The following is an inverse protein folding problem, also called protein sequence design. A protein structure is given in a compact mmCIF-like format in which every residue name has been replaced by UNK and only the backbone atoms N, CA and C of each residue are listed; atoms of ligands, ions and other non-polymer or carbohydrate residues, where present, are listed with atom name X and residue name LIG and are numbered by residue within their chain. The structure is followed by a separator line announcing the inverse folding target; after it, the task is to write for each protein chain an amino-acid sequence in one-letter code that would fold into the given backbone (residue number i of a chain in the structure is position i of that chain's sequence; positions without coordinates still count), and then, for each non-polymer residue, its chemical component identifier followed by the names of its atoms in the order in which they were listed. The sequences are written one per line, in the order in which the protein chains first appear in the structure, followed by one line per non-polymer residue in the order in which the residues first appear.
data_IF_622492839225
#
_entry.id   IF_622492839225
#
_cell.length_a   1.000
_cell.length_b   1.000
_cell.length_c   1.000
_cell.angle_alpha   90.00
_cell.angle_beta   90.00
_cell.angle_gamma   90.00
#
_symmetry.space_group_name_H-M   'P 1'
#
loop_
_entity.id
_entity.type
_entity.pdbx_description
1 polymer ?
#
# COMPACT_ATOMS: atom_id res chain seq x y z
N UNK A 1 4.29 5.20 -16.34
CA UNK A 1 5.39 6.16 -15.54
C UNK A 1 5.16 6.40 -13.84
N UNK A 2 4.07 6.53 -13.65
CA UNK A 2 3.57 5.98 -12.28
C UNK A 2 3.83 4.82 -11.95
N UNK A 3 3.56 3.72 -11.83
CA UNK A 3 4.00 2.41 -12.03
C UNK A 3 4.87 2.05 -11.93
N UNK A 4 5.58 3.11 -12.67
CA UNK A 4 7.61 2.60 -12.50
C UNK A 4 7.96 2.47 -11.27
N UNK A 5 7.54 4.30 -10.59
CA UNK A 5 7.72 4.71 -9.20
C UNK A 5 6.91 3.47 -8.17
N UNK A 6 6.01 3.27 -8.15
CA UNK A 6 5.04 1.99 -7.34
C UNK A 6 6.28 0.57 -7.22
N UNK A 7 6.16 0.26 -8.54
CA UNK A 7 7.51 -1.12 -8.62
C UNK A 7 8.85 -0.84 -7.77
N UNK A 8 9.64 0.50 -8.50
CA UNK A 8 11.08 0.69 -7.27
C UNK A 8 10.66 0.79 -5.72
N UNK A 9 9.25 1.46 -5.63
CA UNK A 9 9.61 1.54 -4.13
C UNK A 9 8.82 0.24 -3.41
N UNK A 10 8.19 -0.63 -4.13
CA UNK A 10 8.05 -2.09 -3.63
C UNK A 10 9.11 -2.68 -3.96
N UNK A 11 10.40 -2.51 -4.50
CA UNK A 11 11.17 -3.03 -4.60
C UNK A 11 12.25 -3.01 -3.27
N UNK A 12 12.58 -1.28 -3.32
CA UNK A 12 13.01 -1.09 -1.81
C UNK A 12 12.22 -1.57 -0.83
N UNK A 13 11.14 -1.30 -0.43
CA UNK A 13 10.13 -1.89 0.48
C UNK A 13 10.56 -4.02 1.21
N UNK A 14 10.62 -4.12 -0.25
CA UNK A 14 10.77 -5.46 0.15
C UNK A 14 12.67 -6.09 0.59
N UNK A 15 13.25 -5.22 0.06
CA UNK A 15 15.18 -5.13 0.94
C UNK A 15 14.90 -5.09 1.83
N UNK A 16 13.98 -3.66 2.72
CA UNK A 16 13.94 -3.33 4.14
C UNK A 16 13.25 -4.75 4.68
N UNK A 17 12.52 -5.14 4.19
CA UNK A 17 11.63 -6.27 4.62
C UNK A 17 12.28 -7.20 4.66
N UNK A 18 13.00 -7.85 3.67
CA UNK A 18 14.13 -9.12 3.56
C UNK A 18 15.10 -8.76 4.77
N UNK A 19 15.78 -7.60 4.79
CA UNK A 19 16.91 -7.35 6.16
C UNK A 19 16.66 -7.01 7.44
N UNK A 20 15.02 -6.83 7.42
CA UNK A 20 14.40 -6.60 9.17
C UNK A 20 14.70 -7.59 10.00
N UNK A 21 15.07 -7.58 11.29
CA UNK A 21 14.49 -8.44 12.28
C UNK A 21 13.10 -9.32 12.45
N UNK A 22 12.82 -8.31 12.47
CA UNK A 22 11.21 -8.35 12.89
C UNK A 22 10.01 -8.61 11.51
N UNK A 23 10.57 -9.30 10.24
CA UNK A 23 9.87 -9.08 8.99
C UNK A 23 8.45 -9.78 8.98
N UNK A 24 8.25 -10.46 9.99
CA UNK A 24 6.68 -11.36 10.62
C UNK A 24 6.02 -10.09 10.81
N UNK A 25 6.42 -9.01 11.55
CA UNK A 25 5.53 -8.00 12.35
C UNK A 25 5.16 -7.05 11.21
N UNK A 26 6.17 -6.50 10.48
CA UNK A 26 6.09 -5.72 9.32
C UNK A 26 4.89 -6.08 8.27
N UNK A 27 5.21 -7.40 8.18
CA UNK A 27 4.47 -8.00 7.21
C UNK A 27 3.26 -8.01 7.11
N UNK A 28 2.45 -8.03 8.63
CA UNK A 28 1.09 -8.53 8.94
C UNK A 28 1.16 -7.02 9.15
N UNK A 29 1.50 -6.19 9.69
CA UNK A 29 1.06 -4.66 9.80
C UNK A 29 0.32 -4.27 8.15
N UNK A 30 1.33 -3.93 6.98
CA UNK A 30 1.63 -4.02 5.62
C UNK A 30 0.08 -4.88 5.20
N UNK A 31 -0.29 -5.91 5.23
CA UNK A 31 -1.42 -6.60 4.69
C UNK A 31 -2.72 -6.27 5.50
N UNK A 32 -1.74 -5.83 7.14
CA UNK A 32 -3.48 -4.98 7.52
C UNK A 32 -3.56 -4.01 7.04
N UNK A 33 -2.96 -3.05 7.29
CA UNK A 33 -3.38 -1.41 6.39
C UNK A 33 -3.53 -1.62 4.51
N UNK A 34 -2.96 -2.05 3.84
CA UNK A 34 -3.47 -3.17 2.86
C UNK A 34 -4.66 -3.43 2.78
N UNK A 35 -5.16 -3.95 3.34
CA UNK A 35 -6.20 -5.04 3.25
C UNK A 35 -7.21 -3.84 3.64
N UNK A 36 -7.30 -3.31 5.07
CA UNK A 36 -8.45 -1.93 5.29
C UNK A 36 -8.65 -0.96 4.35
N UNK A 37 -7.51 -0.64 3.79
CA UNK A 37 -7.92 0.71 2.65
C UNK A 37 -8.00 -0.10 1.52
N UNK A 38 -7.90 -0.71 1.05
CA UNK A 38 -8.84 -1.58 -0.18
C UNK A 38 -9.68 -2.02 -0.04
N UNK A 39 -9.74 -2.27 1.23
CA UNK A 39 -11.57 -2.98 1.34
C UNK A 39 -12.64 -1.47 1.37
N UNK A 40 -12.20 -0.52 1.85
CA UNK A 40 -12.71 0.57 1.92
C UNK A 40 -13.04 0.98 0.20
N UNK A 41 -12.08 0.82 -0.67
CA UNK A 41 -12.08 1.08 -1.72
C UNK A 41 -13.34 0.11 -2.51
N UNK A 42 -13.36 -0.74 -2.06
CA UNK A 42 -14.39 -1.81 -2.65
C UNK A 42 -15.82 -1.37 -2.05
N UNK A 43 -16.02 -1.16 -1.33
CA UNK A 43 -17.03 -0.21 -0.64
C UNK A 43 -17.40 0.48 -1.22
N UNK A 44 -16.96 1.91 -1.60
CA UNK A 44 -16.80 3.25 -1.93
C UNK A 44 -17.10 2.48 -3.70
N UNK A 45 -16.80 2.03 -4.10
CA UNK A 45 -16.77 1.98 -5.95
C UNK A 45 -18.03 1.02 -5.78
N UNK A 46 -18.60 0.39 -4.57
CA UNK A 46 -20.26 -0.17 -4.99
C UNK A 46 -20.94 1.31 -4.70
N UNK A 47 -20.74 2.42 -3.78
CA UNK A 47 -21.49 2.62 -3.39
C UNK A 47 -21.57 4.14 -4.34
N UNK A 48 -20.41 4.75 -4.53
CA UNK A 48 -20.63 5.90 -5.59
C UNK A 48 -20.71 4.88 -7.00
N UNK A 49 -21.65 6.16 -7.69
CA UNK A 49 -21.74 6.14 -9.14
C UNK A 49 -21.63 7.43 -10.40
N UNK A 50 -19.92 7.29 -10.23
CA UNK A 50 -19.07 8.52 -10.73
C UNK A 50 -18.93 8.17 -12.49
N UNK A 51 -19.28 9.05 -13.10
CA UNK A 51 -18.84 8.92 -14.45
C UNK A 51 -17.29 8.82 -14.73
N UNK A 52 -17.06 7.68 -16.01
CA UNK A 52 -16.02 7.86 -16.44
C UNK A 52 -15.05 9.40 -16.44
N UNK A 53 -13.95 9.88 -16.05
CA UNK A 53 -12.89 10.47 -15.95
C UNK A 53 -12.83 11.23 -17.64
N UNK A 54 -12.97 10.47 -18.51
CA UNK A 54 -12.14 10.97 -20.18
C UNK A 54 -12.64 10.39 -21.05
N UNK A 55 -12.59 11.11 -22.32
CA UNK A 55 -13.56 10.72 -23.29
C UNK A 55 -11.79 9.53 -24.39
N UNK A 56 -10.47 9.60 -23.60
CA UNK A 56 -9.55 8.62 -24.34
C UNK A 56 -9.76 7.67 -24.08
N UNK A 57 -10.32 6.99 -23.30
CA UNK A 57 -10.43 5.86 -22.56
C UNK A 57 -11.63 5.01 -23.31
N UNK A 58 -11.07 4.17 -24.50
CA UNK A 58 -12.45 2.98 -24.91
C UNK A 58 -12.83 2.09 -24.54
N UNK A 59 -13.59 2.55 -23.46
CA UNK A 59 -14.46 1.26 -22.80
C UNK A 59 -15.17 0.51 -23.63
N UNK A 60 -14.71 -0.71 -23.97
CA UNK A 60 -16.12 -1.50 -24.01
C UNK A 60 -17.15 -2.02 -23.15
N UNK A 61 -18.31 -2.20 -23.32
CA UNK A 61 -19.16 -1.86 -23.19
C UNK A 61 -19.45 -3.49 -21.98
N UNK A 62 -20.47 -3.74 -21.21
CA UNK A 62 -20.55 -4.75 -19.86
C UNK A 62 -20.77 -6.16 -21.06
N UNK A 63 -19.83 -7.39 -20.42
CA UNK A 63 -20.31 -8.49 -21.36
C UNK A 63 -21.26 -9.01 -20.79
N UNK A 64 -22.56 -9.30 -21.07
CA UNK A 64 -23.43 -10.00 -20.60
C UNK A 64 -23.76 -11.24 -21.05
N UNK A 65 -24.29 -12.39 -19.79
CA UNK A 65 -24.47 -13.25 -20.27
C UNK A 65 -23.87 -14.61 -19.56
N UNK A 66 -22.38 -14.41 -20.12
CA UNK A 66 -21.18 -15.59 -19.35
C UNK A 66 -20.76 -15.42 -17.67
N UNK A 67 -21.14 -16.16 -16.90
CA UNK A 67 -19.84 -16.31 -15.88
C UNK A 67 -18.67 -16.76 -16.01
N UNK A 68 -18.52 -17.80 -16.88
CA UNK A 68 -17.18 -18.18 -16.97
C UNK A 68 -16.17 -16.98 -17.79
N UNK A 69 -16.77 -16.01 -18.74
CA UNK A 69 -15.85 -15.19 -18.86
C UNK A 69 -15.74 -13.76 -18.59
N UNK A 70 -16.51 -13.75 -16.96
CA UNK A 70 -16.30 -12.92 -16.01
C UNK A 70 -15.34 -13.66 -14.92
N UNK A 71 -15.09 -15.09 -14.85
CA UNK A 71 -14.41 -15.13 -14.03
C UNK A 71 -13.16 -15.09 -14.63
N UNK A 72 -12.73 -15.66 -15.83
CA UNK A 72 -11.42 -15.86 -16.95
C UNK A 72 -10.78 -13.92 -16.42
N UNK A 73 -11.96 -13.19 -17.16
CA UNK A 73 -11.47 -12.04 -17.10
C UNK A 73 -10.95 -11.12 -15.44
N UNK A 74 -11.93 -11.51 -14.14
CA UNK A 74 -11.52 -11.63 -12.84
C UNK A 74 -9.75 -12.16 -12.56
N UNK A 75 -9.93 -12.99 -13.48
CA UNK A 75 -8.10 -14.25 -13.10
C UNK A 75 -6.99 -13.18 -13.71
N UNK A 76 -7.57 -12.56 -15.07
CA UNK A 76 -6.60 -11.91 -15.88
C UNK A 76 -6.31 -10.44 -14.76
N UNK A 77 -7.38 -9.71 -14.35
CA UNK A 77 -7.32 -8.75 -13.66
C UNK A 77 -5.97 -9.11 -12.41
N UNK A 78 -6.47 -10.14 -11.63
CA UNK A 78 -5.73 -10.26 -10.56
C UNK A 78 -4.85 -10.56 -10.96
N UNK A 79 -4.23 -11.65 -11.99
CA UNK A 79 -2.62 -12.01 -12.03
C UNK A 79 -1.76 -10.53 -12.56
N UNK A 80 -2.34 -9.60 -13.14
CA UNK A 80 -1.66 -8.77 -13.52
C UNK A 80 -1.46 -7.41 -12.39
N UNK A 81 -2.22 -7.32 -11.44
CA UNK A 81 -2.05 -6.91 -9.99
C UNK A 81 -2.70 -5.51 -10.54
N UNK A 82 -3.64 -5.51 -11.47
CA UNK A 82 -4.58 -4.37 -11.97
C UNK A 82 -3.60 -3.13 -12.35
N UNK A 83 -2.32 -3.45 -13.07
CA UNK A 83 -1.37 -2.68 -13.25
C UNK A 83 -1.57 -2.13 -14.68
N UNK A 84 -1.90 -1.21 -15.36
CA UNK A 84 -2.11 -0.90 -16.87
C UNK A 84 -0.70 -1.32 -17.54
N UNK A 85 0.33 -1.08 -17.18
CA UNK A 85 1.76 -2.29 -17.34
C UNK A 85 1.68 -3.74 -17.91
N UNK A 86 0.74 -4.21 -17.04
CA UNK A 86 0.00 -5.90 -17.56
C UNK A 86 -0.52 -6.05 -18.55
N UNK A 87 -0.82 -4.77 -19.52
CA UNK A 87 -2.42 -4.43 -20.41
C UNK A 87 -3.78 -4.46 -19.74
N UNK A 88 -3.73 -4.51 -18.71
CA UNK A 88 -5.27 -4.50 -17.92
C UNK A 88 -5.98 -3.23 -18.08
N UNK A 89 -6.82 -2.72 -18.64
CA UNK A 89 -7.46 -1.86 -19.12
C UNK A 89 -8.83 -2.06 -18.22
N UNK A 90 -8.72 -1.77 -17.06
CA UNK A 90 -10.78 -1.93 -17.00
C UNK A 90 -11.00 -0.17 -17.36
N UNK A 91 -12.63 -0.03 -17.05
CA UNK A 91 -13.08 0.61 -17.54
C UNK A 91 -14.50 0.86 -16.16
N UNK A 92 -14.58 1.94 -15.69
CA UNK A 92 -15.75 2.51 -14.73
C UNK A 92 -15.62 3.23 -13.54
N UNK A 93 -15.86 3.45 -12.47
CA UNK A 93 -15.58 4.29 -11.03
C UNK A 93 -14.12 4.13 -10.69
N UNK A 94 -13.63 5.39 -10.78
CA UNK A 94 -12.55 5.23 -10.24
C UNK A 94 -12.29 6.16 -8.92
N UNK A 95 -13.38 6.31 -8.08
CA UNK A 95 -13.17 6.95 -6.61
C UNK A 95 -12.16 5.97 -5.76
N UNK A 96 -11.15 7.05 -5.47
CA UNK A 96 -10.24 6.34 -4.77
C UNK A 96 -9.44 5.67 -5.69
N UNK A 97 -8.34 6.08 -5.97
CA UNK A 97 -7.07 5.58 -6.97
C UNK A 97 -5.72 4.75 -5.86
N UNK A 98 -6.02 3.63 -6.45
CA UNK A 98 -5.13 2.11 -5.74
C UNK A 98 -3.45 2.76 -6.20
N UNK A 99 -3.17 3.40 -6.98
CA UNK A 99 -1.61 3.40 -7.64
C UNK A 99 -1.43 4.39 -6.18
N UNK A 100 -2.28 5.68 -6.12
CA UNK A 100 -1.85 6.65 -4.84
C UNK A 100 -1.26 5.90 -3.87
N UNK A 101 -2.73 5.46 -2.98
CA UNK A 101 -2.56 4.17 -2.06
C UNK A 101 -1.34 3.67 -2.12
N UNK A 102 -0.93 2.67 -2.81
CA UNK A 102 0.40 1.45 -2.81
C UNK A 102 1.03 2.53 -2.77
N UNK A 103 1.49 3.55 -3.51
CA UNK A 103 3.02 4.15 -3.64
C UNK A 103 2.82 5.15 -2.32
N UNK A 104 1.64 5.61 -1.79
CA UNK A 104 2.27 6.75 -0.58
C UNK A 104 2.55 5.64 0.12
N UNK A 105 1.46 4.33 0.86
CA UNK A 105 1.44 3.43 1.62
C UNK A 105 3.13 3.01 1.94
N UNK A 106 3.71 2.38 0.39
CA UNK A 106 4.76 2.13 0.76
C UNK A 106 6.02 2.93 1.09
N UNK A 107 6.14 4.48 0.27
CA UNK A 107 6.95 5.75 1.44
C UNK A 107 6.17 5.47 2.81
N UNK A 108 5.58 5.95 3.28
CA UNK A 108 5.07 5.71 4.64
C UNK A 108 5.99 4.24 5.31
N UNK A 109 5.59 3.49 4.89
CA UNK A 109 6.13 1.99 5.54
C UNK A 109 8.00 2.09 5.57
N UNK A 110 8.37 2.74 4.33
CA UNK A 110 9.85 2.74 3.86
C UNK A 110 10.39 3.71 5.21
N UNK A 111 9.91 4.78 5.26
CA UNK A 111 10.11 6.09 6.31
C UNK A 111 10.06 5.50 7.52
N UNK A 112 9.04 4.86 8.02
CA UNK A 112 8.50 4.54 9.27
C UNK A 112 9.94 3.55 9.73
N UNK A 113 9.98 1.94 8.60
CA UNK A 113 10.85 0.86 9.32
C UNK A 113 12.15 1.37 8.95
N UNK A 114 12.58 2.17 8.63
CA UNK A 114 14.00 2.13 8.23
C UNK A 114 14.73 3.30 9.42
N UNK A 115 16.10 3.35 10.06
CA UNK A 115 16.59 4.21 10.84
C UNK A 115 16.70 5.94 9.76
N UNK A 116 16.38 6.38 11.00
CA UNK A 116 16.85 7.86 10.97
C UNK A 116 17.71 8.63 9.81
N UNK A 117 18.93 7.63 10.33
CA UNK A 117 20.88 7.42 9.26
C UNK A 117 20.73 7.77 8.08
N UNK A 118 19.62 6.81 7.37
CA UNK A 118 19.28 5.93 6.04
C UNK A 118 18.37 7.85 5.21
N UNK A 119 18.96 8.91 5.45
CA UNK A 119 18.54 10.05 4.67
C UNK A 119 18.51 9.93 3.34
N UNK A 120 19.02 9.25 2.20
CA UNK A 120 19.06 9.49 0.86
C UNK A 120 17.71 7.99 0.52
N UNK A 121 17.15 7.38 1.75
CA UNK A 121 16.76 6.27 1.17
C UNK A 121 15.35 7.26 1.49
N UNK A 122 15.18 7.78 2.41
CA UNK A 122 13.83 8.82 2.88
C UNK A 122 13.57 9.86 1.33
N UNK A 123 15.06 10.37 1.40
CA UNK A 123 14.50 11.82 -0.20
C UNK A 123 14.43 10.99 -1.38
N UNK A 124 15.11 9.85 -1.68
CA UNK A 124 14.59 9.31 -2.32
C UNK A 124 13.08 8.43 -2.44
N UNK A 125 12.65 8.06 -1.48
CA UNK A 125 10.93 7.51 -1.24
C UNK A 125 9.98 8.41 -1.50
N UNK A 126 10.57 10.18 -1.01
CA UNK A 126 9.34 11.03 -0.95
C UNK A 126 9.39 11.56 -2.15
N UNK A 127 10.13 11.89 -2.89
CA UNK A 127 10.60 12.18 -4.34
C UNK A 127 10.04 11.51 -5.55
N UNK A 128 10.10 9.95 -5.57
CA UNK A 128 8.83 9.11 -5.75
C UNK A 128 7.98 9.16 -5.62
N UNK A 129 7.47 9.36 -4.17
CA UNK A 129 5.96 9.27 -4.19
C UNK A 129 5.54 10.31 -4.95
N UNK A 130 5.88 11.56 -5.00
CA UNK A 130 5.59 13.10 -5.52
C UNK A 130 5.89 12.90 -6.43
N UNK A 131 6.72 12.22 -7.47
CA UNK A 131 6.63 12.22 -8.93
C UNK A 131 5.28 11.48 -9.25
N UNK A 132 5.43 10.43 -8.36
CA UNK A 132 4.64 8.99 -8.68
C UNK A 132 2.79 10.08 -8.87
N UNK A 133 2.42 10.33 -7.84
CA UNK A 133 1.38 11.90 -7.62
C UNK A 133 1.26 12.04 -8.66
N UNK A 134 2.41 13.02 -8.98
CA UNK A 134 2.14 14.19 -10.00
C UNK A 134 1.72 12.89 -11.63
N UNK A 135 2.46 12.10 -11.83
CA UNK A 135 2.24 11.19 -13.42
C UNK A 135 1.03 10.75 -13.56
N UNK A 136 0.19 10.55 -12.03
CA UNK A 136 -1.15 9.90 -12.12
C UNK A 136 -1.97 11.06 -12.55
N UNK A 137 -1.81 12.60 -11.83
CA UNK A 137 -2.35 13.43 -12.36
C UNK A 137 -2.47 13.70 -13.40
N UNK A 138 -1.42 13.96 -13.95
CA UNK A 138 -0.98 13.98 -15.55
C UNK A 138 -1.26 13.56 -16.33
N UNK A 139 -1.56 12.35 -15.72
CA UNK A 139 -2.24 11.05 -17.01
C UNK A 139 -4.24 11.40 -17.21
N UNK A 140 -4.31 12.33 -16.47
CA UNK A 140 -5.55 12.22 -16.70
C UNK A 140 -6.99 11.21 -16.54
N UNK A 141 -6.27 10.26 -15.90
CA UNK A 141 -6.99 8.98 -16.11
C UNK A 141 -8.15 8.89 -14.77
N UNK A 142 -7.57 10.11 -13.72
CA UNK A 142 -8.81 10.10 -12.42
C UNK A 142 -8.91 11.70 -12.18
N UNK A 143 -9.97 11.87 -11.50
CA UNK A 143 -10.12 12.70 -11.05
C UNK A 143 -9.12 13.53 -9.71
N UNK A 144 -9.05 14.52 -9.69
CA UNK A 144 -7.78 15.11 -8.82
C UNK A 144 -8.63 14.68 -7.13
N UNK A 145 -9.52 14.97 -7.20
CA UNK A 145 -10.21 14.71 -5.46
C UNK A 145 -9.93 12.90 -5.50
N UNK A 146 -10.20 12.15 -6.22
CA UNK A 146 -9.92 10.62 -5.90
C UNK A 146 -8.41 10.80 -6.05
N UNK A 147 -7.39 11.30 -5.93
CA UNK A 147 -6.19 11.41 -5.58
C UNK A 147 -5.93 12.11 -4.52
N UNK A 148 -6.53 13.07 -4.07
CA UNK A 148 -6.38 13.88 -2.69
C UNK A 148 -7.18 12.90 -1.37
N UNK A 149 -8.09 12.45 -1.97
CA UNK A 149 -9.22 11.47 -0.72
C UNK A 149 -8.32 10.36 -0.53
N UNK A 150 -7.91 9.53 -1.53
CA UNK A 150 -6.57 8.76 -1.31
C UNK A 150 -5.59 8.79 -0.46
N UNK A 151 -4.78 9.94 -1.04
CA UNK A 151 -3.63 10.72 -0.11
C UNK A 151 -4.13 10.79 1.76
N UNK A 152 -4.68 11.11 1.59
CA UNK A 152 -5.54 11.49 2.68
C UNK A 152 -5.95 10.49 3.68
N UNK A 153 -6.85 9.76 3.29
CA UNK A 153 -7.24 9.00 3.88
C UNK A 153 -5.94 7.62 4.05
N UNK A 154 -5.06 7.49 3.07
CA UNK A 154 -4.14 6.56 3.44
C UNK A 154 -2.69 7.01 4.66
N UNK A 155 -3.27 8.17 4.70
CA UNK A 155 -2.03 9.16 5.35
C UNK A 155 -2.68 9.29 6.80
N UNK A 156 -3.78 9.22 6.82
CA UNK A 156 -4.55 9.09 8.21
C UNK A 156 -4.79 7.58 9.01
N UNK A 157 -4.98 7.14 8.16
CA UNK A 157 -5.57 5.24 8.60
C UNK A 157 -3.63 4.82 8.61
N UNK A 158 -2.96 5.58 8.51
CA UNK A 158 -1.80 4.70 8.41
C UNK A 158 -1.00 5.09 9.80
N UNK A 159 -1.76 6.72 10.12
CA UNK A 159 -0.50 7.34 11.41
C UNK A 159 -1.83 7.08 12.76
N UNK A 160 -2.72 6.42 12.39
CA UNK A 160 -3.68 6.23 13.47
C UNK A 160 -3.65 4.79 13.79
N UNK A 161 -3.58 3.87 12.91
CA UNK A 161 -2.66 2.41 13.24
C UNK A 161 -1.38 2.79 13.97
N UNK A 162 -0.36 3.29 13.71
CA UNK A 162 1.00 3.31 14.56
C UNK A 162 0.84 4.02 15.41
N UNK A 163 0.09 5.20 15.90
CA UNK A 163 -0.67 6.02 17.20
C UNK A 163 -0.99 4.42 17.82
N UNK A 164 -1.88 3.61 17.46
CA UNK A 164 -2.58 2.50 18.09
C UNK A 164 -1.56 1.34 18.88
N UNK A 165 -0.63 1.35 17.70
CA UNK A 165 0.18 0.39 18.14
C UNK A 165 1.24 0.79 18.97
N UNK A 166 1.98 2.26 19.05
CA UNK A 166 2.43 2.13 19.66
C UNK A 166 2.52 2.93 21.07
N UNK A 167 0.86 2.80 21.58
CA UNK A 167 0.62 3.19 22.83
C UNK A 167 -0.38 2.07 23.44
N UNK A 168 0.36 1.62 24.04
CA UNK A 168 0.22 0.62 25.53
C UNK A 168 -1.17 0.66 25.96
N UNK A 169 -1.71 1.22 26.22
CA UNK A 169 -2.82 2.16 26.92
C UNK A 169 -4.45 1.82 26.29
N UNK A 170 -3.55 1.96 24.62
CA UNK A 170 -5.10 1.67 23.99
C UNK A 170 -5.16 0.34 23.47
N UNK A 171 -4.18 -0.26 23.26
CA UNK A 171 -3.81 -1.52 22.81
C UNK A 171 -4.45 -2.64 23.98
N UNK A 172 -4.80 -2.21 25.23
CA UNK A 172 -5.45 -3.07 26.22
C UNK A 172 -6.80 -2.72 26.60
N UNK A 173 -7.35 -1.45 25.74
CA UNK A 173 -8.62 -0.51 25.47
C UNK A 173 -10.03 -2.17 25.20
N UNK A 174 -10.80 -2.51 25.81
CA UNK A 174 -11.95 -3.40 25.23
C UNK A 174 -12.78 -2.07 24.29
N UNK A 175 -12.73 -1.48 24.27
CA UNK A 175 -13.71 -0.26 23.03
C UNK A 175 -12.18 -0.15 21.72
N UNK A 176 -11.13 -0.30 21.31
CA UNK A 176 -10.19 -0.79 20.54
C UNK A 176 -10.32 -1.72 20.35
N UNK A 177 -10.59 -2.78 21.04
CA UNK A 177 -10.96 -4.47 20.49
C UNK A 177 -12.07 -4.64 19.72
N UNK A 178 -13.40 -3.93 19.96
CA UNK A 178 -14.55 -3.94 19.27
C UNK A 178 -14.58 -2.98 17.64
N UNK A 179 -13.72 -2.08 17.69
CA UNK A 179 -13.84 -0.58 16.88
C UNK A 179 -12.80 -1.11 15.74
N UNK A 180 -11.93 -1.88 16.30
CA UNK A 180 -10.73 -2.56 15.35
C UNK A 180 -10.65 -4.14 15.34
N UNK A 181 -11.02 -5.03 15.38
CA UNK A 181 -10.97 -6.36 15.46
C UNK A 181 -9.76 -6.43 14.67
N UNK A 182 -9.92 -6.53 13.57
CA UNK A 182 -8.75 -6.54 12.44
C UNK A 182 -7.47 -6.45 13.20
N UNK A 183 -7.33 -5.14 13.57
CA UNK A 183 -6.29 -4.52 14.59
C UNK A 183 -6.01 -5.40 15.64
N UNK A 184 -6.83 -5.39 16.87
CA UNK A 184 -6.37 -6.39 17.73
C UNK A 184 -5.98 -7.89 17.24
N UNK A 185 -6.26 -8.12 16.67
CA UNK A 185 -5.87 -9.68 16.35
C UNK A 185 -4.21 -9.76 15.87
N UNK A 186 -4.21 -9.15 14.95
CA UNK A 186 -2.95 -8.49 14.22
C UNK A 186 -1.21 -8.41 14.84
N UNK A 187 -1.80 -7.68 15.96
CA UNK A 187 -1.07 -6.85 16.94
C UNK A 187 -1.24 -7.34 18.23
N UNK A 188 -2.48 -8.66 18.98
CA UNK A 188 -1.73 -9.03 19.56
C UNK A 188 -0.84 -9.62 20.29
N UNK A 189 0.26 -9.56 20.06
CA UNK A 189 1.66 -10.06 20.38
C UNK A 189 2.63 -9.16 20.27
N UNK A 190 2.47 -7.80 20.01
CA UNK A 190 3.10 -7.03 19.83
C UNK A 190 2.79 -5.77 21.09
N UNK A 191 4.51 -5.78 21.56
CA UNK A 191 3.99 -4.79 22.39
C UNK A 191 4.89 -3.32 22.51
N UNK A 192 4.12 -2.66 21.38
CA UNK A 192 4.58 -1.13 21.91
C UNK A 192 5.74 -1.14 20.51
N UNK A 193 6.56 -0.24 20.01
CA UNK A 193 7.07 1.02 19.08
C UNK A 193 8.06 -0.54 19.03
N UNK A 194 7.88 -1.24 17.01
CA UNK A 194 8.98 -2.07 16.26
C UNK A 194 10.20 -1.37 16.84
N UNK A 195 11.98 -1.76 17.43
CA UNK A 195 12.56 -1.12 16.90
C UNK A 195 13.13 -1.85 15.59
N UNK A 196 14.14 -0.64 14.73
CA UNK A 196 14.07 -0.52 13.56
C UNK A 196 15.87 -1.39 13.91
N UNK A 197 16.22 -2.60 14.24
CA UNK A 197 17.19 -3.71 13.81
C UNK A 197 17.25 -4.46 12.87
N UNK A 198 18.31 -4.22 12.35
CA UNK A 198 18.27 -4.94 10.98
C UNK A 198 19.44 -6.17 11.23
N UNK A 199 19.00 -7.41 10.25
CA UNK A 199 19.65 -8.61 10.36
C UNK A 199 19.90 -8.98 8.97
N UNK A 200 21.29 -9.76 8.42
CA UNK A 200 21.40 -10.16 7.33
C UNK A 200 20.55 -11.73 7.47
N UNK A 201 19.61 -11.91 6.34
CA UNK A 201 19.25 -13.31 6.42
C UNK A 201 20.00 -14.89 6.27
N UNK A 202 20.79 -14.21 5.03
CA UNK A 202 21.78 -15.35 5.02
C UNK A 202 22.86 -15.77 5.59
N UNK A 203 23.27 -17.03 5.51
CA UNK A 203 24.43 -17.31 5.92
C UNK A 203 26.04 -17.29 5.44
N UNK A 204 25.53 -16.61 4.04
CA UNK A 204 26.48 -15.60 3.29
C UNK A 204 25.85 -14.58 2.53
N UNK A 205 26.84 -13.72 2.30
CA UNK A 205 28.63 -13.37 2.98
C UNK A 205 28.89 -12.69 4.25
N UNK A 206 29.41 -12.83 4.96
CA UNK A 206 29.97 -12.36 6.28
C UNK A 206 29.96 -11.31 6.30
N UNK A 207 30.66 -10.73 5.58
CA UNK A 207 31.04 -9.48 5.03
C UNK A 207 30.09 -8.23 5.31
N UNK A 208 28.31 -8.66 4.65
CA UNK A 208 27.49 -8.03 4.71
C UNK A 208 26.92 -8.34 6.30
N UNK A 209 27.06 -8.81 6.56
CA UNK A 209 26.65 -9.32 7.97
C UNK A 209 27.11 -8.58 9.27
N UNK A 210 28.15 -8.35 9.25
CA UNK A 210 29.13 -7.24 9.73
C UNK A 210 28.72 -5.78 9.74
N UNK A 211 28.13 -5.40 8.47
CA UNK A 211 28.25 -3.97 8.45
C UNK A 211 26.49 -3.67 8.64
N UNK A 212 25.89 -4.65 8.63
CA UNK A 212 24.19 -4.73 9.08
C UNK A 212 24.04 -4.59 10.38
N UNK A 213 24.53 -5.70 10.96
CA UNK A 213 24.45 -6.38 12.41
C UNK A 213 25.71 -5.18 13.41
N UNK A 214 25.55 -4.04 13.04
CA UNK A 214 26.05 -3.00 14.14
C UNK A 214 24.91 -2.08 14.65
#
# INVERSE_FOLDING_TARGET
MAEACGVILCNVWLLVLLLHKHRSILLRRMCSLMGTVFMLRCITMFVTSLSVPGQHLQCSGKMYGDTWAKLQRAVAIWSGFGMTLTGVHTCGDYMFSGHTVVITLLNFFVTEYTPRSWNFIHTLSWVLNLFGIFFILAAHEHYSIDVFIAFYITTRLFLYYHTLANTRAYQQSRRARIWFPMFSFFECNVNGPVPNEYCWPFTRPTVIRKFIGK
#
